data_IF_089937940475
#
_entry.id   IF_089937940475
#
_cell.length_a   1.000
_cell.length_b   1.000
_cell.length_c   1.000
_cell.angle_alpha   90.00
_cell.angle_beta   90.00
_cell.angle_gamma   90.00
#
_symmetry.space_group_name_H-M   'P 1'
#
loop_
_entity.id
_entity.type
_entity.pdbx_description
1 polymer ?
#
# COMPACT_ATOMS: atom_id res chain seq x y z
N UNK A 1 -55.09 0.65 46.54
CA UNK A 1 -53.43 0.83 46.46
C UNK A 1 -53.28 0.76 45.82
N UNK A 2 -52.10 0.78 45.01
CA UNK A 2 -51.73 -0.13 43.11
C UNK A 2 -50.40 -0.46 43.94
N UNK A 3 -50.89 -2.23 42.35
CA UNK A 3 -49.68 -2.69 42.83
C UNK A 3 -48.71 -2.43 41.71
N UNK A 4 -47.34 -2.53 42.36
CA UNK A 4 -46.30 -2.14 41.73
C UNK A 4 -45.75 -3.42 40.81
N UNK A 5 -45.55 -3.50 39.03
CA UNK A 5 -44.94 -4.36 38.53
C UNK A 5 -43.59 -4.17 38.18
N UNK A 6 -42.87 -5.06 38.69
CA UNK A 6 -41.40 -4.59 38.49
C UNK A 6 -40.89 -5.21 36.56
N UNK A 7 -40.82 -4.52 35.92
CA UNK A 7 -40.18 -5.20 35.08
C UNK A 7 -38.64 -5.36 34.85
N UNK A 8 -38.23 -6.40 34.38
CA UNK A 8 -36.99 -6.47 34.29
C UNK A 8 -36.95 -6.26 32.94
N UNK A 9 -35.51 -5.47 32.36
CA UNK A 9 -34.67 -5.21 31.73
C UNK A 9 -33.67 -5.99 31.32
N UNK A 10 -33.77 -7.51 30.75
CA UNK A 10 -32.17 -8.00 30.53
C UNK A 10 -31.61 -7.70 29.41
N UNK A 11 -30.69 -6.82 29.62
CA UNK A 11 -29.55 -6.60 28.19
C UNK A 11 -28.93 -7.82 27.69
N UNK A 12 -29.17 -8.13 26.78
CA UNK A 12 -28.18 -8.91 25.49
C UNK A 12 -27.23 -8.40 25.20
N UNK A 13 -25.90 -8.03 25.84
CA UNK A 13 -24.68 -7.88 25.20
C UNK A 13 -24.62 -8.74 24.31
N UNK A 14 -24.77 -8.34 22.99
CA UNK A 14 -24.08 -8.61 22.15
C UNK A 14 -22.12 -9.29 22.44
N UNK A 15 -22.57 -10.51 22.18
CA UNK A 15 -20.02 -11.02 22.10
C UNK A 15 -20.20 -10.64 20.57
N UNK A 16 -19.00 -9.40 20.54
CA UNK A 16 -18.79 -9.45 18.96
C UNK A 16 -17.46 -10.94 18.60
N UNK A 17 -18.28 -11.46 17.73
CA UNK A 17 -17.33 -13.04 17.51
C UNK A 17 -15.98 -12.38 16.64
N UNK A 18 -14.77 -12.46 17.28
CA UNK A 18 -13.80 -12.42 16.72
C UNK A 18 -13.49 -13.29 15.95
N UNK A 19 -13.20 -12.24 13.97
CA UNK A 19 -12.73 -12.77 13.10
C UNK A 19 -12.25 -14.03 13.03
N UNK A 20 -12.43 -15.14 12.38
CA UNK A 20 -11.69 -16.09 12.52
C UNK A 20 -9.87 -15.87 11.59
N UNK A 21 -9.34 -16.16 12.97
CA UNK A 21 -7.79 -16.11 12.23
C UNK A 21 -7.54 -16.61 10.97
N UNK A 22 -7.55 -15.94 9.92
CA UNK A 22 -7.45 -16.24 8.24
C UNK A 22 -5.93 -17.40 8.62
N UNK A 23 -4.95 -18.00 7.51
CA UNK A 23 -4.00 -18.32 7.29
C UNK A 23 -3.21 -17.29 7.28
N UNK A 24 -2.18 -15.82 7.46
CA UNK A 24 -1.43 -14.89 7.11
C UNK A 24 -0.19 -16.00 6.51
N UNK A 25 -0.11 -16.67 6.04
CA UNK A 25 0.67 -17.02 4.86
C UNK A 25 0.05 -16.59 3.67
N UNK A 26 -1.08 -16.08 3.22
CA UNK A 26 -1.70 -15.72 2.13
C UNK A 26 -1.25 -14.55 2.05
N UNK A 27 -0.79 -13.96 2.63
CA UNK A 27 -0.21 -12.27 2.64
C UNK A 27 1.30 -12.70 2.02
N UNK A 28 2.11 -13.75 2.17
CA UNK A 28 3.51 -13.86 1.78
C UNK A 28 3.43 -13.71 -0.10
N UNK A 29 3.01 -14.04 -0.93
CA UNK A 29 2.91 -13.80 -2.48
C UNK A 29 2.44 -12.03 -2.44
N UNK A 30 1.82 -11.29 -1.39
CA UNK A 30 1.17 -9.98 -1.81
C UNK A 30 2.36 -9.20 -1.05
N UNK A 31 3.00 -10.16 -0.15
CA UNK A 31 4.01 -9.44 0.42
C UNK A 31 5.64 -9.24 -0.14
N UNK A 32 5.40 -10.27 -1.37
CA UNK A 32 6.68 -10.38 -2.08
C UNK A 32 6.77 -8.95 -3.18
N UNK A 33 5.99 -8.81 -3.64
CA UNK A 33 5.62 -7.62 -4.16
C UNK A 33 5.67 -6.26 -4.00
N UNK A 34 5.16 -6.39 -2.43
CA UNK A 34 5.16 -4.52 -1.80
C UNK A 34 6.02 -4.40 -1.11
N UNK A 35 6.93 -5.24 -0.81
CA UNK A 35 8.15 -5.17 0.26
C UNK A 35 9.13 -5.13 -0.74
N UNK A 36 9.21 -4.87 -2.23
CA UNK A 36 10.36 -4.98 -3.37
C UNK A 36 10.68 -4.02 -3.21
N UNK A 37 12.22 -3.41 -3.99
CA UNK A 37 11.70 -2.30 -4.03
C UNK A 37 11.24 -0.90 -5.05
N UNK A 38 10.19 -2.29 -5.78
CA UNK A 38 9.76 -1.31 -6.86
C UNK A 38 8.74 -0.41 -6.15
N UNK A 39 8.10 -1.01 -5.37
CA UNK A 39 7.37 -0.46 -3.71
C UNK A 39 7.75 0.16 -2.63
N UNK A 40 8.31 -0.06 -2.26
CA UNK A 40 9.03 0.31 -1.03
C UNK A 40 10.10 1.81 -0.73
N UNK A 41 10.74 1.76 -2.92
CA UNK A 41 11.70 3.18 -2.95
C UNK A 41 10.49 4.27 -2.89
N UNK A 42 9.43 3.90 -2.91
CA UNK A 42 8.71 5.16 -3.15
C UNK A 42 7.51 5.46 -1.69
N UNK A 43 7.79 4.07 -0.95
CA UNK A 43 7.25 4.49 0.41
C UNK A 43 8.49 4.54 1.84
N UNK A 44 8.83 5.81 1.54
CA UNK A 44 9.67 6.43 2.30
C UNK A 44 9.13 7.11 3.14
N UNK A 45 9.99 7.78 4.42
CA UNK A 45 9.14 8.96 5.25
C UNK A 45 10.04 10.14 3.99
N UNK A 46 11.96 10.61 3.92
CA UNK A 46 12.20 12.04 4.06
C UNK A 46 12.23 12.01 2.67
N UNK A 47 12.64 11.12 1.41
CA UNK A 47 12.82 10.91 0.19
C UNK A 47 12.73 9.77 -0.42
N UNK A 48 12.54 9.66 -1.93
CA UNK A 48 12.56 8.39 -2.39
C UNK A 48 14.17 7.61 -2.57
N UNK A 49 14.00 6.69 -2.61
CA UNK A 49 14.95 5.57 -3.16
C UNK A 49 14.95 5.67 -4.39
N UNK A 50 16.40 5.09 -4.96
CA UNK A 50 16.18 4.73 -6.45
C UNK A 50 17.15 3.33 -6.05
N UNK A 51 17.27 2.44 -7.34
CA UNK A 51 17.69 0.99 -7.48
C UNK A 51 17.14 0.12 -6.32
N UNK A 52 17.68 -1.12 -6.97
CA UNK A 52 17.36 -2.41 -5.79
C UNK A 52 17.78 -2.50 -4.50
N UNK A 53 19.08 -1.92 -4.44
CA UNK A 53 19.86 -1.65 -3.51
C UNK A 53 19.51 -0.10 -2.00
N UNK A 54 18.29 0.66 -2.30
CA UNK A 54 17.65 1.24 -2.09
C UNK A 54 18.37 2.51 -1.94
N UNK A 55 19.27 2.92 -2.44
CA UNK A 55 20.15 4.49 -1.82
C UNK A 55 19.24 5.56 -2.50
N UNK A 56 18.88 6.77 -1.39
CA UNK A 56 18.71 7.91 -1.59
C UNK A 56 18.71 8.30 -3.18
N UNK A 57 17.38 9.03 -3.50
CA UNK A 57 18.01 9.70 -4.89
C UNK A 57 18.58 10.54 -4.97
N UNK A 58 19.15 10.31 -6.44
CA UNK A 58 20.91 10.74 -6.85
C UNK A 58 20.73 12.36 -6.67
N UNK A 59 19.39 12.64 -7.04
CA UNK A 59 19.56 14.71 -7.07
C UNK A 59 19.22 15.03 -6.26
N UNK A 60 19.09 14.17 -4.60
CA UNK A 60 19.07 14.49 -3.33
C UNK A 60 17.49 14.98 -3.11
N UNK A 61 16.41 14.76 -4.09
CA UNK A 61 14.99 15.65 -3.56
C UNK A 61 14.09 14.80 -2.46
N UNK A 62 13.57 15.63 -1.92
CA UNK A 62 12.70 14.98 -0.09
C UNK A 62 11.78 15.44 -0.84
N UNK A 63 10.33 14.44 -0.09
CA UNK A 63 8.95 14.10 0.02
C UNK A 63 8.00 15.70 -0.17
N UNK A 64 8.19 16.71 0.59
CA UNK A 64 7.90 18.01 0.46
C UNK A 64 6.33 17.56 1.26
N UNK A 65 5.19 18.66 1.19
CA UNK A 65 4.43 18.49 2.32
C UNK A 65 3.37 17.48 1.75
N UNK A 66 3.12 17.29 0.50
CA UNK A 66 2.30 16.45 -0.02
C UNK A 66 2.96 15.45 -1.19
N UNK A 67 3.98 14.94 -1.10
CA UNK A 67 4.70 13.65 -1.51
C UNK A 67 5.14 14.37 -3.17
N UNK A 68 4.96 15.83 -3.69
CA UNK A 68 5.43 15.73 -5.13
C UNK A 68 7.00 16.75 -5.19
N UNK A 69 7.51 16.78 -3.41
CA UNK A 69 9.23 17.23 -4.02
C UNK A 69 8.93 18.69 -3.37
N UNK A 70 9.74 19.34 -2.74
CA UNK A 70 10.08 20.59 -2.05
C UNK A 70 9.63 22.00 -3.04
N UNK A 71 9.41 22.82 -2.13
CA UNK A 71 9.09 24.16 -3.29
C UNK A 71 9.88 24.61 -3.62
N UNK A 72 11.57 24.35 -3.94
CA UNK A 72 12.75 24.38 -4.49
C UNK A 72 12.63 23.36 -5.92
N UNK A 73 12.12 22.24 -5.52
CA UNK A 73 12.40 21.62 -6.59
C UNK A 73 11.46 20.38 -6.37
N UNK A 74 10.00 20.44 -7.51
CA UNK A 74 8.90 19.35 -7.44
C UNK A 74 9.60 18.33 -8.58
N UNK A 75 9.22 17.05 -7.95
CA UNK A 75 9.22 15.91 -8.95
C UNK A 75 8.70 15.82 -10.53
N UNK A 76 7.88 17.02 -10.32
CA UNK A 76 7.64 17.28 -12.25
C UNK A 76 8.24 18.18 -12.99
N UNK A 77 9.48 18.84 -12.39
CA UNK A 77 10.49 18.99 -13.22
C UNK A 77 11.29 18.23 -13.88
N UNK A 78 11.30 16.64 -13.98
CA UNK A 78 11.66 15.94 -14.65
C UNK A 78 10.88 14.74 -14.64
N UNK A 79 10.41 13.81 -13.62
CA UNK A 79 9.26 13.22 -14.16
C UNK A 79 7.58 13.85 -15.05
N UNK A 80 7.32 12.90 -16.31
CA UNK A 80 6.37 13.23 -16.73
C UNK A 80 5.14 12.34 -16.61
N UNK A 81 4.61 12.20 -17.28
CA UNK A 81 3.46 11.17 -17.69
C UNK A 81 3.35 10.01 -18.11
N UNK A 82 4.94 9.92 -18.30
CA UNK A 82 5.47 8.26 -19.00
C UNK A 82 6.88 8.22 -18.69
N UNK A 83 7.34 7.62 -19.01
CA UNK A 83 9.02 7.50 -18.69
C UNK A 83 9.79 7.81 -20.22
N UNK A 84 11.05 8.33 -20.01
CA UNK A 84 11.67 9.22 -20.74
C UNK A 84 12.03 8.15 -21.89
N UNK A 85 11.85 8.89 -23.68
CA UNK A 85 12.48 7.98 -24.40
C UNK A 85 13.28 6.86 -24.04
N UNK A 86 14.27 7.04 -23.62
CA UNK A 86 15.65 5.88 -22.76
C UNK A 86 14.90 5.43 -21.31
N UNK A 87 13.86 5.45 -21.04
CA UNK A 87 13.20 4.70 -20.08
C UNK A 87 14.37 5.50 -18.53
N UNK A 88 15.43 6.21 -18.77
CA UNK A 88 15.97 6.85 -17.24
C UNK A 88 15.72 7.25 -16.69
N UNK A 89 14.49 8.04 -16.80
CA UNK A 89 13.86 9.11 -16.00
C UNK A 89 12.56 7.97 -16.11
N UNK A 90 11.70 7.71 -14.98
CA UNK A 90 10.97 6.96 -14.56
C UNK A 90 9.88 8.27 -14.82
N UNK A 91 8.41 7.79 -14.84
CA UNK A 91 7.28 8.66 -15.33
C UNK A 91 6.03 7.87 -15.47
N UNK A 92 4.76 8.30 -14.84
CA UNK A 92 3.47 7.74 -15.12
C UNK A 92 2.56 8.94 -14.26
N UNK A 93 1.51 9.11 -14.97
CA UNK A 93 0.49 10.25 -14.39
C UNK A 93 0.66 10.55 -12.60
N UNK A 94 0.57 11.77 -12.33
CA UNK A 94 1.14 12.32 -10.93
C UNK A 94 1.54 11.67 -10.43
N UNK A 95 2.89 11.78 -10.53
CA UNK A 95 4.24 11.06 -10.09
C UNK A 95 4.36 11.79 -8.67
N UNK A 96 4.45 11.13 -7.56
CA UNK A 96 4.45 11.42 -6.17
C UNK A 96 4.94 10.31 -5.56
N UNK A 97 5.82 10.28 -3.96
CA UNK A 97 5.81 9.56 -2.66
C UNK A 97 4.38 8.87 -2.42
N UNK A 98 4.41 7.62 -1.85
CA UNK A 98 2.93 7.32 -1.10
C UNK A 98 3.24 8.38 -0.02
N UNK A 99 1.58 8.75 0.33
CA UNK A 99 1.09 8.86 1.58
C UNK A 99 2.05 8.71 2.81
N UNK A 100 2.50 10.01 3.86
CA UNK A 100 3.17 9.54 4.68
C UNK A 100 2.56 8.19 5.35
N UNK A 101 1.22 8.31 5.92
CA UNK A 101 0.20 7.40 6.38
C UNK A 101 0.48 6.04 6.21
N UNK A 102 1.26 5.40 4.74
CA UNK A 102 1.05 4.43 4.25
C UNK A 102 2.95 4.38 3.97
N UNK A 103 3.77 4.38 5.31
CA UNK A 103 5.30 4.49 4.85
C UNK A 103 5.21 3.25 5.01
N UNK A 104 6.09 2.33 4.16
CA UNK A 104 6.24 0.75 4.66
C UNK A 104 7.74 0.50 4.85
N UNK A 105 8.30 1.56 4.46
CA UNK A 105 10.15 1.48 4.95
C UNK A 105 10.38 0.93 6.01
N UNK A 106 10.48 0.09 6.47
CA UNK A 106 11.56 -0.58 8.04
C UNK A 106 10.11 -1.47 8.34
N UNK A 107 9.22 -1.85 8.36
CA UNK A 107 7.92 -2.37 8.38
C UNK A 107 8.49 -3.99 8.38
N UNK A 108 8.19 -4.84 8.81
CA UNK A 108 8.24 -6.24 8.55
C UNK A 108 6.86 -6.64 8.12
N UNK A 109 6.54 -7.35 7.04
CA UNK A 109 5.63 -8.66 6.99
C UNK A 109 4.37 -8.42 7.65
N UNK A 110 3.99 -8.40 8.76
CA UNK A 110 3.28 -8.25 9.58
C UNK A 110 3.08 -6.13 9.79
N UNK A 111 3.74 -5.82 9.76
CA UNK A 111 3.37 -4.19 10.02
C UNK A 111 2.62 -3.90 8.45
N UNK A 112 3.28 -3.89 7.31
CA UNK A 112 2.97 -3.80 5.79
C UNK A 112 1.32 -4.73 5.73
N UNK A 113 0.96 -5.43 6.08
CA UNK A 113 -0.18 -5.75 6.17
C UNK A 113 -1.34 -5.41 7.00
N UNK A 114 -0.96 -4.89 8.08
CA UNK A 114 -1.72 -4.25 9.11
C UNK A 114 -1.62 -2.98 8.37
N UNK A 115 -1.16 -2.24 7.94
CA UNK A 115 -1.25 -0.66 7.41
C UNK A 115 -1.99 -1.26 6.22
N UNK A 116 -1.80 -1.93 5.42
CA UNK A 116 -2.76 -2.23 4.25
C UNK A 116 -4.00 -2.38 4.30
N UNK A 117 -4.73 -2.66 5.28
CA UNK A 117 -6.05 -3.34 5.76
C UNK A 117 -6.15 -1.83 6.88
N UNK A 118 -6.14 -0.92 7.22
CA UNK A 118 -6.43 0.14 8.32
C UNK A 118 -7.10 1.04 7.09
N UNK A 119 -8.14 1.70 7.08
CA UNK A 119 -8.24 2.71 6.71
C UNK A 119 -7.45 3.94 7.15
N UNK A 120 -7.02 4.35 7.99
CA UNK A 120 -6.03 5.81 8.21
C UNK A 120 -5.04 5.46 8.04
N UNK A 121 -4.13 4.36 7.14
CA UNK A 121 -2.97 4.18 6.64
C UNK A 121 -2.76 3.11 5.56
N UNK A 122 -4.11 3.28 4.68
CA UNK A 122 -3.71 2.81 3.10
C UNK A 122 -4.55 3.50 2.88
N UNK A 123 -5.05 4.71 2.57
CA UNK A 123 -5.50 5.92 1.69
C UNK A 123 -7.20 5.84 2.18
N UNK A 124 -7.33 5.19 3.32
CA UNK A 124 -8.97 5.23 3.43
C UNK A 124 -9.41 4.22 2.75
N UNK A 125 -8.89 3.29 2.51
CA UNK A 125 -9.70 2.06 1.90
C UNK A 125 -10.33 1.03 2.62
N UNK A 126 -11.64 1.01 2.53
CA UNK A 126 -12.16 0.26 3.85
C UNK A 126 -12.67 -1.15 3.51
N UNK A 127 -12.54 -1.46 2.45
CA UNK A 127 -12.88 -3.25 2.14
C UNK A 127 -11.42 -3.42 0.92
N UNK A 128 -11.62 -4.84 1.56
CA UNK A 128 -10.57 -5.74 0.29
C UNK A 128 -10.59 -5.15 -1.39
N UNK A 129 -11.61 -4.91 -1.71
CA UNK A 129 -11.78 -4.65 -3.40
C UNK A 129 -11.62 -3.48 -3.46
N UNK A 130 -12.09 -2.48 -2.27
CA UNK A 130 -11.05 -0.93 -3.04
C UNK A 130 -9.54 -1.24 -2.63
N UNK A 131 -9.12 -1.75 -1.86
CA UNK A 131 -7.49 -2.65 -1.89
C UNK A 131 -6.98 -2.98 -2.79
N UNK A 132 -7.52 -3.95 -3.98
CA UNK A 132 -7.62 -4.65 -4.77
C UNK A 132 -7.65 -3.45 -6.05
N UNK A 133 -8.76 -2.46 -6.25
CA UNK A 133 -8.66 -1.99 -7.36
C UNK A 133 -7.92 -0.98 -7.79
N UNK A 134 -7.20 -0.13 -6.21
CA UNK A 134 -6.00 0.73 -6.32
C UNK A 134 -4.72 -0.10 -6.98
N UNK A 135 -4.42 -1.49 -6.53
CA UNK A 135 -3.64 -2.19 -6.92
C UNK A 135 -3.41 -2.48 -8.47
N UNK A 136 -4.91 -2.55 -8.80
CA UNK A 136 -4.85 -2.79 -9.91
C UNK A 136 -5.38 -1.51 -11.19
N UNK A 137 -5.70 -0.43 -10.16
CA UNK A 137 -5.51 0.65 -11.93
C UNK A 137 -5.02 1.64 -11.66
N UNK A 138 -4.55 2.08 -10.23
CA UNK A 138 -3.55 3.19 -10.28
C UNK A 138 -2.08 3.11 -10.58
N UNK A 139 -1.92 4.27 -12.05
CA UNK A 139 -0.85 4.31 -12.94
C UNK A 139 0.52 4.37 -12.29
N UNK A 140 0.73 4.72 -11.24
CA UNK A 140 1.64 4.96 -10.30
C UNK A 140 2.09 3.15 -9.48
N UNK A 141 1.41 2.44 -9.32
CA UNK A 141 1.19 0.94 -9.09
C UNK A 141 1.29 0.39 -10.22
N UNK A 142 0.65 0.62 -11.40
CA UNK A 142 1.01 -0.02 -12.75
C UNK A 142 2.69 0.18 -13.40
N UNK A 143 2.78 1.28 -12.97
CA UNK A 143 3.93 2.06 -13.50
C UNK A 143 5.25 0.54 -12.94
N UNK A 144 5.35 0.42 -11.59
CA UNK A 144 5.93 -1.06 -11.30
C UNK A 144 6.10 -2.28 -12.50
N UNK A 145 5.20 -2.58 -13.13
CA UNK A 145 5.55 -3.46 -14.09
C UNK A 145 6.27 -3.07 -15.76
N UNK A 146 6.42 -1.60 -15.76
CA UNK A 146 6.22 -0.81 -17.05
C UNK A 146 7.84 0.44 -16.55
N UNK A 147 8.72 0.00 -15.55
CA UNK A 147 9.42 0.54 -15.12
C UNK A 147 10.24 1.86 -15.64
N UNK A 148 10.40 1.28 -17.33
CA UNK A 148 11.64 1.49 -18.01
C UNK A 148 12.62 1.59 -18.38
N UNK A 149 13.66 1.09 -18.90
CA UNK A 149 14.92 0.52 -19.07
C UNK A 149 14.50 -0.66 -18.47
N UNK A 150 16.47 -1.07 -18.04
CA UNK A 150 16.55 -2.62 -17.74
C UNK A 150 16.12 -2.67 -15.87
N UNK A 151 15.19 -1.64 -15.57
CA UNK A 151 14.94 -1.89 -13.64
C UNK A 151 14.14 -3.40 -13.77
N UNK A 152 14.59 -3.71 -12.54
CA UNK A 152 14.02 -5.01 -12.19
C UNK A 152 12.78 -5.00 -11.76
N UNK A 153 11.86 -5.80 -12.37
CA UNK A 153 10.34 -5.99 -11.94
C UNK A 153 9.85 -6.45 -11.16
N UNK A 154 9.12 -6.53 -10.46
CA UNK A 154 8.27 -7.49 -8.80
C UNK A 154 8.44 -8.54 -9.50
N UNK A 155 8.55 -9.63 -8.29
CA UNK A 155 8.55 -11.16 -8.50
C UNK A 155 7.46 -11.76 -9.23
N UNK A 156 6.28 -11.32 -9.66
CA UNK A 156 5.46 -12.16 -10.32
C UNK A 156 4.99 -11.31 -11.02
N UNK A 157 3.87 -11.50 -12.05
CA UNK A 157 3.11 -10.75 -13.19
C UNK A 157 1.68 -9.69 -12.19
N UNK A 158 1.72 -8.78 -13.06
CA UNK A 158 0.45 -8.12 -12.18
C UNK A 158 -0.82 -9.06 -12.43
N UNK A 159 -1.06 -9.57 -13.23
CA UNK A 159 -2.18 -10.57 -13.34
C UNK A 159 -2.24 -11.55 -11.84
N UNK A 160 -0.93 -12.33 -11.68
CA UNK A 160 -0.72 -12.78 -10.68
C UNK A 160 -0.37 -12.28 -8.67
N UNK A 161 0.05 -11.46 -9.25
CA UNK A 161 -0.22 -10.52 -7.72
C UNK A 161 -1.55 -9.89 -7.26
N UNK A 162 -2.46 -9.80 -8.48
CA UNK A 162 -3.99 -9.33 -8.23
C UNK A 162 -4.93 -10.65 -7.74
N UNK A 163 -4.95 -11.98 -8.68
CA UNK A 163 -5.36 -12.97 -7.78
C UNK A 163 -4.40 -13.60 -6.15
N UNK A 164 -3.28 -13.05 -6.18
CA UNK A 164 -3.15 -13.06 -4.84
C UNK A 164 -3.66 -12.20 -3.53
N UNK A 165 -3.76 -11.11 -4.56
CA UNK A 165 -4.51 -9.95 -3.39
C UNK A 165 -6.15 -10.39 -2.85
N UNK A 166 -6.72 -11.13 -4.11
CA UNK A 166 -8.18 -11.33 -4.33
C UNK A 166 -8.51 -12.81 -3.11
N UNK A 167 -7.49 -13.42 -3.33
CA UNK A 167 -7.36 -15.04 -2.25
C UNK A 167 -7.50 -14.37 -0.88
N UNK A 168 -6.13 -13.28 -0.64
CA UNK A 168 -5.80 -12.93 0.96
C UNK A 168 -7.07 -12.06 1.41
N UNK A 169 -7.98 -11.13 -0.09
CA UNK A 169 -8.91 -10.20 0.36
C UNK A 169 -10.19 -11.12 0.99
N UNK A 170 -10.53 -12.86 0.26
CA UNK A 170 -11.45 -13.40 0.35
C UNK A 170 -11.47 -14.27 1.72
N UNK A 171 -10.24 -14.31 2.11
CA UNK A 171 -10.02 -14.99 3.46
C UNK A 171 -10.16 -13.89 4.81
N UNK A 172 -10.48 -12.72 4.44
CA UNK A 172 -10.43 -11.54 5.50
C UNK A 172 -9.31 -10.81 5.73
N UNK A 173 -8.22 -11.25 4.65
CA UNK A 173 -6.70 -10.46 4.61
C UNK A 173 -6.12 -10.88 6.02
N UNK A 174 -6.08 -11.95 6.71
CA UNK A 174 -5.66 -12.29 7.35
C UNK A 174 -3.79 -11.94 7.13
N UNK A 175 -2.96 -11.36 8.38
CA UNK A 175 -1.65 -11.17 8.60
C UNK A 175 -1.03 -12.26 9.12
N UNK A 176 0.11 -12.45 8.89
CA UNK A 176 0.91 -12.85 9.69
C UNK A 176 1.20 -13.15 11.53
N UNK A 177 1.37 -13.87 11.84
CA UNK A 177 1.54 -13.91 13.56
C UNK A 177 3.02 -13.31 13.91
#
# INVERSE_FOLDING_TARGET
MMRALLLMCAALAGVAQAAPKGDGKLFDPVASVVMSPRCINCHQVEAPHQKDIGIVHAQQVVRGADGHGSAVLHCAACHQASNSAQGRVPGAPNWHLAPLSMKWQGLDKKGVCQQMKDPKRNGNRKTGEQVIEHMKTDPLVLWAWNPGAQRTLPPMSHEDFIKALETWADAGMPCPQ
#
